data_IF_913654705792
#
_entry.id   IF_913654705792
#
_cell.length_a   1.000
_cell.length_b   1.000
_cell.length_c   1.000
_cell.angle_alpha   90.00
_cell.angle_beta   90.00
_cell.angle_gamma   90.00
#
_symmetry.space_group_name_H-M   'P 1'
#
loop_
_entity.id
_entity.type
_entity.pdbx_description
1 polymer ?
#
# COMPACT_ATOMS: atom_id res chain seq x y z
N UNK A 1 -9.35 -12.22 6.27
CA UNK A 1 -8.57 -10.91 6.06
C UNK A 1 -7.46 -10.96 7.45
N UNK A 2 -6.01 -11.12 7.61
CA UNK A 2 -5.48 -10.75 8.39
C UNK A 2 -5.30 -9.12 8.97
N UNK A 3 -5.80 -8.64 9.96
CA UNK A 3 -5.91 -7.00 10.05
C UNK A 3 -4.51 -6.43 9.90
N UNK A 4 -3.59 -7.48 10.73
CA UNK A 4 -1.99 -7.31 10.34
C UNK A 4 -1.48 -6.70 9.40
N UNK A 5 -2.13 -7.14 8.03
CA UNK A 5 -1.70 -6.71 6.40
C UNK A 5 -1.70 -5.54 6.79
N UNK A 6 -3.53 -5.03 7.09
CA UNK A 6 -3.94 -3.29 6.79
C UNK A 6 -2.67 -2.52 7.68
N UNK A 7 -1.99 -2.77 8.85
CA UNK A 7 -1.21 -1.82 9.62
C UNK A 7 -0.02 -1.83 8.56
N UNK A 8 0.34 -3.04 8.32
CA UNK A 8 1.61 -2.91 7.65
C UNK A 8 1.70 -2.41 6.07
N UNK A 9 0.57 -1.90 5.82
CA UNK A 9 0.42 -0.73 4.22
C UNK A 9 0.58 0.68 4.58
N UNK A 10 0.36 0.79 6.17
CA UNK A 10 0.65 2.27 6.35
C UNK A 10 1.85 2.12 6.93
N UNK A 11 2.63 1.34 7.01
CA UNK A 11 3.66 1.22 8.31
C UNK A 11 4.92 0.89 7.19
N UNK A 12 5.32 -0.20 6.31
CA UNK A 12 6.37 -0.43 5.51
C UNK A 12 6.34 0.59 4.60
N UNK A 13 7.33 0.92 4.23
CA UNK A 13 8.15 1.60 3.04
C UNK A 13 8.61 0.27 1.91
N UNK A 14 8.35 1.16 0.68
CA UNK A 14 8.77 0.61 -0.75
C UNK A 14 10.51 0.17 -0.55
N UNK A 15 11.12 -0.90 -0.84
CA UNK A 15 12.72 -0.68 -0.33
C UNK A 15 12.89 -0.78 -1.92
N UNK A 16 12.78 -0.66 -2.72
CA UNK A 16 13.51 -0.20 -4.02
C UNK A 16 12.67 0.44 -4.81
N UNK A 17 13.15 0.72 -6.05
CA UNK A 17 12.57 1.55 -7.27
C UNK A 17 12.10 2.68 -7.12
N UNK A 18 11.00 3.27 -8.29
CA UNK A 18 10.88 5.02 -8.17
C UNK A 18 10.82 5.65 -6.96
N UNK A 19 9.75 4.35 -5.96
CA UNK A 19 9.26 5.02 -5.30
C UNK A 19 10.08 4.67 -3.25
N UNK A 20 10.94 3.89 -3.41
CA UNK A 20 11.83 3.82 -2.33
C UNK A 20 11.66 4.77 -1.44
N UNK A 21 11.29 4.53 -0.14
CA UNK A 21 11.43 5.06 1.04
C UNK A 21 10.25 5.61 1.05
N UNK A 22 9.20 5.36 0.14
CA UNK A 22 7.24 5.55 0.51
C UNK A 22 6.90 4.55 0.82
N UNK A 23 5.60 5.11 1.57
CA UNK A 23 4.99 4.05 2.43
C UNK A 23 3.93 3.12 1.50
N UNK A 24 3.96 2.39 1.30
CA UNK A 24 3.01 1.06 0.38
C UNK A 24 1.81 2.07 0.13
N UNK A 25 1.25 2.43 1.30
CA UNK A 25 -0.17 2.95 1.23
C UNK A 25 -0.43 4.35 0.45
N UNK A 26 0.65 4.91 0.08
CA UNK A 26 0.86 6.06 -0.09
C UNK A 26 1.28 6.12 -1.83
N UNK A 27 1.49 4.26 -2.40
CA UNK A 27 2.01 4.43 -3.99
C UNK A 27 0.93 4.49 -4.59
N UNK A 28 1.33 5.77 -6.19
CA UNK A 28 0.40 5.46 -6.44
C UNK A 28 -0.39 4.75 -7.12
N UNK A 29 -1.84 4.53 -7.70
CA UNK A 29 -2.41 3.72 -8.48
C UNK A 29 -1.92 3.30 -9.97
N UNK A 30 -1.19 4.01 -10.65
CA UNK A 30 -0.73 3.94 -11.74
C UNK A 30 0.53 2.69 -11.70
N UNK A 31 1.52 2.72 -10.16
CA UNK A 31 2.88 1.96 -10.26
C UNK A 31 1.94 0.76 -9.55
N UNK A 32 1.11 0.87 -8.63
CA UNK A 32 0.14 -0.32 -8.31
C UNK A 32 -0.36 -0.86 -9.85
N UNK A 33 -0.67 -0.84 -10.25
CA UNK A 33 -1.40 -1.20 -11.66
C UNK A 33 -0.09 -1.74 -12.99
N UNK A 34 1.27 -1.16 -12.57
CA UNK A 34 1.76 -1.59 -13.57
C UNK A 34 2.62 -2.70 -12.84
N UNK A 35 2.49 -3.15 -11.55
CA UNK A 35 2.77 -3.84 -10.64
C UNK A 35 2.03 -5.44 -11.21
N UNK A 36 0.54 -5.04 -11.05
CA UNK A 36 -0.78 -6.14 -11.75
C UNK A 36 -0.42 -6.33 -13.01
N UNK A 37 0.28 -6.20 -13.19
CA UNK A 37 0.60 -6.43 -15.34
C UNK A 37 2.05 -7.34 -15.11
N UNK A 38 2.96 -6.35 -14.59
CA UNK A 38 4.05 -7.17 -14.77
C UNK A 38 4.37 -8.19 -13.56
N UNK A 39 3.43 -8.54 -12.69
CA UNK A 39 3.70 -9.73 -11.49
C UNK A 39 4.26 -9.05 -10.37
N UNK A 40 3.75 -9.06 -9.25
CA UNK A 40 4.40 -8.67 -7.52
C UNK A 40 5.40 -9.71 -7.06
N UNK A 41 6.33 -9.07 -6.73
CA UNK A 41 7.55 -10.12 -6.19
C UNK A 41 7.14 -11.27 -5.08
N UNK A 42 7.84 -12.20 -5.22
CA UNK A 42 7.70 -12.97 -4.27
C UNK A 42 8.09 -12.60 -2.73
N UNK A 43 7.02 -13.11 -1.74
CA UNK A 43 7.24 -12.92 -0.17
C UNK A 43 6.08 -12.11 0.21
N UNK A 44 6.27 -11.51 1.54
CA UNK A 44 5.51 -10.55 2.15
C UNK A 44 5.17 -9.30 1.30
N UNK A 45 6.58 -8.37 0.73
CA UNK A 45 6.02 -7.21 -0.05
C UNK A 45 4.92 -7.25 -1.06
N UNK A 46 5.30 -8.20 -1.80
CA UNK A 46 3.88 -8.80 -2.99
C UNK A 46 2.52 -8.97 -2.54
N UNK A 47 2.74 -10.16 -1.31
CA UNK A 47 1.19 -9.54 -0.78
C UNK A 47 0.98 -8.37 -0.78
N UNK A 48 1.63 -7.45 -0.21
CA UNK A 48 1.11 -6.16 0.54
C UNK A 48 1.25 -5.22 -1.11
N UNK A 49 1.99 -5.68 -1.76
CA UNK A 49 1.54 -4.74 -3.07
C UNK A 49 0.17 -4.98 -3.83
N UNK A 50 -0.50 -6.67 -3.78
CA UNK A 50 -1.44 -6.99 -4.53
C UNK A 50 -2.55 -6.66 -3.32
N UNK A 51 -2.45 -6.18 -2.13
CA UNK A 51 -3.67 -6.20 -1.35
C UNK A 51 -3.66 -4.71 -1.53
N UNK A 52 -2.58 -3.99 -1.59
CA UNK A 52 -2.88 -1.95 -2.22
C UNK A 52 -3.83 -2.46 -2.93
N UNK A 53 -3.00 -2.65 -4.44
CA UNK A 53 -3.77 -3.05 -5.44
C UNK A 53 -5.51 -2.78 -5.88
N UNK A 54 -5.33 -4.09 -4.58
CA UNK A 54 -7.01 -4.53 -4.70
C UNK A 54 -7.99 -3.46 -3.91
N UNK A 55 -7.31 -2.74 -2.80
CA UNK A 55 -7.89 -1.66 -1.91
C UNK A 55 -8.35 -0.15 -3.18
N UNK A 56 -7.02 -0.36 -3.65
CA UNK A 56 -7.04 1.07 -4.68
C UNK A 56 -7.92 0.78 -5.87
N UNK A 57 -8.27 -0.28 -6.52
CA UNK A 57 -8.80 -0.74 -7.40
C UNK A 57 -10.39 -1.07 -7.20
N UNK A 58 -10.90 -1.09 -5.65
CA UNK A 58 -12.05 -1.09 -5.04
C UNK A 58 -12.34 0.10 -4.34
N UNK A 59 -11.42 1.35 -4.40
CA UNK A 59 -12.05 2.28 -3.76
C UNK A 59 -12.01 2.41 -2.39
N UNK A 60 -11.15 1.72 -2.03
CA UNK A 60 -11.43 1.62 -0.62
C UNK A 60 -10.03 1.97 0.27
N UNK A 61 -9.32 2.66 -0.28
CA UNK A 61 -8.26 3.34 0.31
C UNK A 61 -8.65 4.50 1.83
N UNK A 62 -9.93 4.73 2.02
CA UNK A 62 -10.63 5.29 3.12
C UNK A 62 -10.68 4.25 4.32
N UNK A 63 -10.55 2.96 3.95
CA UNK A 63 -10.78 1.86 4.88
C UNK A 63 -9.27 2.43 5.62
N UNK A 64 -8.02 2.67 5.13
CA UNK A 64 -6.74 2.55 6.04
C UNK A 64 -6.80 4.28 6.78
N UNK A 65 -7.45 5.06 6.94
CA UNK A 65 -7.40 6.60 7.45
C UNK A 65 -7.74 6.00 9.15
N UNK A 66 -8.94 5.49 9.33
CA UNK A 66 -8.29 5.12 11.25
C UNK A 66 -7.38 4.42 11.61
N UNK A 67 -6.31 3.58 10.98
CA UNK A 67 -5.54 3.14 11.07
C UNK A 67 -4.20 3.98 11.06
N UNK A 68 -4.11 4.58 9.95
CA UNK A 68 -3.27 6.24 9.53
C UNK A 68 -3.41 7.16 11.09
N UNK A 69 -4.12 7.63 11.31
CA UNK A 69 -4.80 7.97 12.52
C UNK A 69 -4.09 7.56 13.77
N UNK A 70 -4.49 6.22 14.36
CA UNK A 70 -4.43 5.78 15.54
C UNK A 70 -2.40 5.27 15.28
N UNK A 71 -1.85 5.83 13.93
CA UNK A 71 -0.26 5.61 14.00
C UNK A 71 0.28 6.72 13.86
N UNK A 72 -0.64 8.03 13.89
CA UNK A 72 0.16 9.42 13.50
C UNK A 72 0.90 9.67 12.39
N UNK A 73 -0.32 8.48 11.06
CA UNK A 73 0.65 9.34 10.06
C UNK A 73 -0.68 9.48 9.01
N UNK A 74 -1.50 10.54 8.73
CA UNK A 74 -2.28 10.92 8.11
C UNK A 74 -2.26 10.93 6.57
N UNK A 75 -3.15 10.48 5.98
CA UNK A 75 -3.19 10.43 4.30
C UNK A 75 -2.47 11.70 4.02
N UNK A 76 -1.20 11.57 2.77
CA UNK A 76 -1.10 12.86 2.50
C UNK A 76 -1.93 13.51 1.60
N UNK A 77 -2.38 15.01 1.95
CA UNK A 77 -2.88 15.94 1.24
C UNK A 77 -2.25 16.21 -0.23
N UNK A 78 -2.83 15.84 -0.88
CA UNK A 78 -2.70 16.07 -2.69
C UNK A 78 -3.18 17.12 -3.27
#
# INVERSE_FOLDING_TARGET
MNPEKLELLITREMPFGKYKGRIIADLPGPYLNWFAREGFPHGELGGLLALMQEIDHNGLSELLEPLRVKHGKPAPRH
#
